data_IF_366712001293
#
_entry.id   IF_366712001293
#
_cell.length_a   1.000
_cell.length_b   1.000
_cell.length_c   1.000
_cell.angle_alpha   90.00
_cell.angle_beta   90.00
_cell.angle_gamma   90.00
#
_symmetry.space_group_name_H-M   'P 1'
#
loop_
_entity.id
_entity.type
_entity.pdbx_description
1 polymer ?
#
# COMPACT_ATOMS: atom_id res chain seq x y z
N UNK A 1 40.43 -17.18 -4.36
CA UNK A 1 39.92 -16.92 -5.40
C UNK A 1 39.03 -16.17 -6.13
N UNK A 2 39.33 -15.46 -7.49
CA UNK A 2 38.56 -14.29 -8.14
C UNK A 2 37.18 -14.56 -8.64
N UNK A 3 36.09 -14.53 -8.97
CA UNK A 3 34.68 -14.87 -9.32
C UNK A 3 33.85 -14.07 -9.47
N UNK A 4 34.08 -13.78 -10.62
CA UNK A 4 32.72 -12.78 -11.37
C UNK A 4 31.45 -13.06 -11.37
N UNK A 5 30.49 -12.37 -10.69
CA UNK A 5 29.31 -12.99 -10.88
C UNK A 5 28.30 -11.91 -11.79
N UNK A 6 26.81 -12.20 -12.05
CA UNK A 6 26.41 -11.36 -13.16
C UNK A 6 24.52 -11.72 -12.60
N UNK A 7 24.23 -10.21 -12.83
CA UNK A 7 22.63 -10.38 -12.98
C UNK A 7 22.60 -9.92 -14.64
N UNK A 8 22.45 -10.94 -15.44
CA UNK A 8 21.87 -10.83 -16.63
C UNK A 8 21.31 -9.22 -17.06
N UNK A 9 21.87 -8.64 -18.14
CA UNK A 9 21.62 -6.95 -18.56
C UNK A 9 21.57 -6.12 -17.50
N UNK A 10 21.46 -6.17 -15.88
CA UNK A 10 21.61 -5.29 -14.68
C UNK A 10 23.41 -5.13 -14.37
N UNK A 11 23.76 -6.11 -13.67
CA UNK A 11 25.05 -5.47 -13.11
C UNK A 11 26.30 -6.81 -13.12
N UNK A 12 27.25 -6.15 -13.41
CA UNK A 12 28.46 -7.45 -13.13
C UNK A 12 28.63 -7.35 -12.19
N UNK A 13 29.56 -7.81 -10.97
CA UNK A 13 30.66 -8.03 -10.19
C UNK A 13 31.79 -8.87 -9.72
N UNK A 14 33.03 -8.07 -9.44
CA UNK A 14 33.98 -9.10 -8.98
C UNK A 14 33.83 -9.53 -7.49
N UNK A 15 33.94 -10.69 -6.89
CA UNK A 15 34.31 -11.26 -5.58
C UNK A 15 35.54 -12.05 -5.24
N UNK A 16 36.20 -11.58 -4.59
CA UNK A 16 37.34 -12.53 -3.57
C UNK A 16 36.84 -13.51 -2.72
N UNK A 17 37.14 -14.65 -2.45
CA UNK A 17 36.57 -15.73 -1.39
C UNK A 17 37.78 -16.71 -1.99
N UNK A 18 37.71 -17.07 -0.40
CA UNK A 18 38.28 -18.34 -0.14
C UNK A 18 38.38 -19.71 -1.15
N UNK A 19 38.65 -20.46 -1.56
CA UNK A 19 38.78 -21.60 -2.50
C UNK A 19 37.52 -22.60 -1.46
N UNK A 20 38.17 -22.46 -0.35
CA UNK A 20 37.41 -23.61 0.59
C UNK A 20 35.93 -23.59 1.14
N UNK A 21 35.59 -21.90 0.96
CA UNK A 21 33.83 -21.92 1.40
C UNK A 21 32.98 -22.35 0.19
N UNK A 22 31.94 -22.43 0.69
CA UNK A 22 30.61 -22.90 -0.14
C UNK A 22 30.07 -21.76 -1.16
N UNK A 23 29.43 -22.56 -1.98
CA UNK A 23 28.61 -21.80 -3.54
C UNK A 23 27.75 -20.98 -2.93
N UNK A 24 27.56 -21.46 -1.05
CA UNK A 24 26.50 -20.43 -0.54
C UNK A 24 26.91 -19.39 0.25
N UNK A 25 28.11 -18.88 0.39
CA UNK A 25 28.67 -17.94 0.51
C UNK A 25 29.20 -17.06 -0.29
N UNK A 26 29.26 -17.72 -1.75
CA UNK A 26 29.46 -16.97 -2.92
C UNK A 26 28.04 -16.47 -2.92
N UNK A 27 27.40 -16.91 -3.16
CA UNK A 27 25.36 -16.19 -3.08
C UNK A 27 25.21 -15.12 -2.31
N UNK A 28 25.48 -15.17 -0.59
CA UNK A 28 25.13 -14.14 0.74
C UNK A 28 26.01 -13.30 -0.19
N UNK A 29 27.39 -13.01 -0.30
CA UNK A 29 28.12 -12.60 -0.69
C UNK A 29 27.86 -11.31 -1.79
N UNK A 30 27.61 -12.13 -2.92
CA UNK A 30 27.10 -11.41 -4.04
C UNK A 30 25.55 -10.81 -4.01
N UNK A 31 25.06 -11.33 -3.36
CA UNK A 31 23.07 -10.87 -3.27
C UNK A 31 23.68 -9.62 -2.38
N UNK A 32 24.28 -9.51 -1.24
CA UNK A 32 24.55 -8.07 -0.50
C UNK A 32 25.34 -7.19 -1.22
N UNK A 33 26.09 -7.57 -1.97
CA UNK A 33 26.63 -6.38 -2.57
C UNK A 33 25.76 -6.56 -3.94
N UNK A 34 24.66 -7.14 -4.07
CA UNK A 34 23.73 -6.72 -5.22
C UNK A 34 22.25 -5.50 -4.41
N UNK A 35 22.19 -5.64 -3.08
CA UNK A 35 21.14 -5.10 -2.77
C UNK A 35 19.99 -6.31 -2.97
N UNK A 36 20.09 -7.62 -2.92
CA UNK A 36 18.96 -8.79 -3.60
C UNK A 36 19.07 -9.43 -2.11
N UNK A 37 18.05 -10.39 -2.56
CA UNK A 37 17.64 -11.29 -1.44
C UNK A 37 18.16 -12.83 -2.05
N UNK A 38 18.71 -12.97 -0.65
CA UNK A 38 19.48 -14.61 -1.43
C UNK A 38 18.69 -15.81 -1.21
N UNK A 39 17.63 -15.74 -1.01
CA UNK A 39 16.49 -16.70 -0.64
C UNK A 39 15.88 -16.79 -1.93
N UNK A 40 15.55 -15.48 -3.01
CA UNK A 40 14.81 -15.78 -3.98
C UNK A 40 15.95 -15.37 -5.51
N UNK A 41 17.06 -15.64 -4.94
CA UNK A 41 18.06 -15.73 -5.85
C UNK A 41 18.39 -17.25 -6.08
N UNK A 42 18.96 -17.98 -6.97
CA UNK A 42 19.44 -18.76 -7.70
C UNK A 42 21.06 -18.59 -8.10
N UNK A 43 21.93 -19.66 -7.90
CA UNK A 43 23.67 -19.25 -8.89
C UNK A 43 23.45 -19.85 -10.09
N UNK A 44 23.86 -20.06 -10.92
CA UNK A 44 23.80 -20.98 -12.46
C UNK A 44 25.43 -20.98 -13.09
N UNK A 45 25.84 -21.80 -13.89
CA UNK A 45 26.97 -21.84 -14.17
C UNK A 45 26.45 -22.29 -15.63
N UNK A 46 26.93 -21.73 -16.75
CA UNK A 46 26.82 -22.57 -17.99
C UNK A 46 24.80 -22.88 -18.25
N UNK A 47 24.30 -22.04 -17.57
CA UNK A 47 22.57 -22.45 -17.49
C UNK A 47 22.59 -23.34 -16.39
N UNK A 48 23.24 -24.13 -15.23
CA UNK A 48 22.82 -24.96 -14.78
C UNK A 48 22.84 -24.77 -13.68
N UNK A 49 21.96 -25.01 -12.41
CA UNK A 49 22.34 -24.49 -11.14
C UNK A 49 23.39 -25.44 -10.59
N UNK A 50 24.12 -24.55 -9.59
CA UNK A 50 24.77 -24.81 -8.77
C UNK A 50 24.58 -25.12 -7.34
N UNK A 51 25.01 -26.42 -6.61
CA UNK A 51 24.63 -26.69 -5.44
C UNK A 51 25.42 -25.68 -4.48
N UNK A 52 24.80 -25.12 -3.59
CA UNK A 52 25.22 -24.34 -2.53
C UNK A 52 26.54 -24.66 -1.38
N UNK A 53 26.07 -26.36 -1.38
CA UNK A 53 27.22 -27.05 -0.13
C UNK A 53 28.59 -27.39 -1.17
N UNK A 54 28.40 -27.23 -1.89
CA UNK A 54 29.79 -27.17 -2.94
C UNK A 54 30.93 -26.34 -2.74
N UNK A 55 31.89 -26.84 -2.63
CA UNK A 55 33.05 -26.09 -2.37
C UNK A 55 33.52 -24.74 -3.55
N UNK A 56 33.66 -23.51 -3.23
CA UNK A 56 34.01 -22.42 -4.44
C UNK A 56 35.25 -22.74 -5.36
N UNK A 57 36.45 -24.12 -4.89
CA UNK A 57 37.29 -24.53 -5.82
C UNK A 57 36.85 -25.28 -6.85
N UNK A 58 35.73 -25.54 -7.15
CA UNK A 58 35.25 -26.59 -8.09
C UNK A 58 34.59 -25.46 -9.68
N UNK A 59 34.88 -24.23 -9.18
CA UNK A 59 34.40 -23.02 -9.91
C UNK A 59 35.74 -23.09 -10.73
N UNK A 60 37.26 -23.42 -10.66
CA UNK A 60 38.53 -22.86 -11.26
C UNK A 60 38.49 -22.92 -12.46
N UNK A 61 37.73 -24.39 -12.92
CA UNK A 61 37.98 -25.18 -14.68
C UNK A 61 36.82 -23.83 -15.67
N UNK A 62 36.44 -22.96 -15.15
CA UNK A 62 35.49 -22.42 -15.37
C UNK A 62 35.80 -20.91 -15.76
N UNK A 63 35.76 -20.52 -17.43
CA UNK A 63 36.05 -18.98 -17.58
C UNK A 63 34.96 -17.89 -17.59
N UNK A 64 33.47 -18.90 -17.66
CA UNK A 64 32.28 -18.27 -17.36
C UNK A 64 31.95 -17.92 -16.47
N UNK A 65 31.32 -16.37 -16.24
CA UNK A 65 30.88 -15.69 -14.89
C UNK A 65 29.54 -16.57 -14.51
N UNK A 66 29.65 -16.31 -13.59
CA UNK A 66 28.03 -17.19 -12.53
C UNK A 66 27.46 -16.61 -12.19
N UNK A 67 26.08 -16.54 -12.96
CA UNK A 67 24.82 -16.17 -13.12
C UNK A 67 24.03 -15.99 -11.83
N UNK A 68 23.42 -14.83 -11.25
CA UNK A 68 22.65 -15.02 -10.63
C UNK A 68 21.06 -14.58 -10.84
N UNK A 69 20.59 -15.94 -11.00
CA UNK A 69 18.77 -16.21 -11.05
C UNK A 69 17.70 -15.33 -10.23
N UNK A 70 18.01 -14.01 -9.85
CA UNK A 70 16.94 -13.37 -9.15
C UNK A 70 15.65 -13.39 -9.58
N UNK A 71 14.42 -13.37 -8.80
CA UNK A 71 13.18 -13.74 -9.00
C UNK A 71 12.80 -12.08 -9.68
N UNK A 72 13.40 -11.19 -9.31
CA UNK A 72 12.79 -9.89 -10.18
C UNK A 72 13.89 -9.50 -10.70
N UNK A 73 14.72 -10.10 -11.54
CA UNK A 73 15.81 -9.22 -12.03
C UNK A 73 15.29 -8.72 -13.00
N UNK A 74 14.46 -8.90 -14.04
CA UNK A 74 13.98 -8.07 -15.34
C UNK A 74 13.50 -6.85 -14.59
N UNK A 75 12.89 -6.62 -13.22
CA UNK A 75 12.34 -5.29 -12.89
C UNK A 75 13.60 -4.74 -12.31
N UNK A 76 14.67 -5.16 -11.96
CA UNK A 76 16.14 -4.37 -11.76
C UNK A 76 16.44 -3.49 -12.60
N UNK A 77 15.66 -4.11 -14.11
CA UNK A 77 16.29 -3.27 -15.40
C UNK A 77 15.47 -1.69 -15.67
N UNK A 78 14.39 -1.76 -14.74
CA UNK A 78 13.55 -0.42 -14.58
C UNK A 78 14.17 0.75 -13.49
N UNK A 79 14.01 -0.31 -12.04
CA UNK A 79 13.85 0.68 -10.59
C UNK A 79 15.30 0.11 -10.21
N UNK A 80 15.92 -0.85 -10.49
CA UNK A 80 17.49 -0.58 -9.66
C UNK A 80 17.08 -2.11 -8.22
N UNK A 81 18.19 -2.22 -7.50
CA UNK A 81 17.98 -3.35 -6.20
C UNK A 81 17.30 -2.09 -5.28
N UNK A 82 17.68 -0.65 -5.34
CA UNK A 82 17.32 -0.02 -4.23
C UNK A 82 15.78 0.37 -4.49
N UNK A 83 14.89 0.75 -5.60
CA UNK A 83 13.68 0.48 -5.68
C UNK A 83 13.29 -1.18 -5.52
N UNK A 84 13.88 -2.53 -6.19
CA UNK A 84 12.76 -3.24 -5.63
C UNK A 84 12.64 -3.57 -3.73
N UNK A 85 13.99 -3.02 -3.51
CA UNK A 85 13.73 -2.77 -1.77
C UNK A 85 12.77 -1.90 -1.22
N UNK A 86 12.48 -0.93 -1.87
CA UNK A 86 11.17 -0.28 -1.56
C UNK A 86 10.30 -0.77 -1.53
N UNK A 87 9.92 -1.44 -2.95
CA UNK A 87 8.73 -2.80 -2.82
C UNK A 87 8.56 -3.49 -1.60
N UNK A 88 9.31 -4.18 -1.31
CA UNK A 88 9.84 -5.27 -0.39
C UNK A 88 9.69 -4.75 1.37
N UNK A 89 9.72 -2.99 1.56
CA UNK A 89 9.40 -2.93 2.72
C UNK A 89 8.19 -2.10 2.91
N UNK A 90 7.43 -1.85 2.21
CA UNK A 90 6.29 -1.21 2.62
C UNK A 90 4.74 -2.16 2.92
N UNK A 91 4.13 -1.66 3.14
CA UNK A 91 2.61 -1.77 3.38
C UNK A 91 1.37 -1.39 2.45
N UNK A 92 0.91 -2.52 1.76
CA UNK A 92 -0.76 -1.81 1.10
C UNK A 92 -1.80 -2.24 1.40
N UNK A 93 -2.56 -1.16 1.70
CA UNK A 93 -3.78 -1.55 2.52
C UNK A 93 -4.79 -1.52 0.74
N UNK A 94 -5.15 -2.48 0.97
CA UNK A 94 -6.40 -3.04 0.21
C UNK A 94 -7.45 -3.22 0.40
N UNK A 95 -8.47 -1.74 0.18
CA UNK A 95 -9.92 -2.03 0.60
C UNK A 95 -10.67 -2.53 -0.24
N UNK A 96 -11.15 -3.71 -0.04
CA UNK A 96 -12.04 -4.59 -0.92
C UNK A 96 -11.48 -6.00 -1.20
N UNK A 97 -11.43 -6.95 -1.22
CA UNK A 97 -11.15 -8.18 -1.67
C UNK A 97 -12.21 -8.76 -3.14
N UNK A 98 -12.73 -7.87 -3.37
CA UNK A 98 -13.89 -7.96 -4.56
C UNK A 98 -13.00 -8.45 -5.82
N UNK A 99 -13.93 -8.13 -6.89
CA UNK A 99 -13.18 -8.36 -8.77
C UNK A 99 -11.41 -7.26 -8.72
N UNK A 100 -11.74 -6.44 -8.46
CA UNK A 100 -10.39 -5.31 -8.51
C UNK A 100 -9.13 -6.07 -7.73
N UNK A 101 -9.57 -6.29 -6.25
CA UNK A 101 -9.39 -5.99 -5.23
C UNK A 101 -7.92 -7.50 -5.35
N UNK A 102 -9.06 -8.34 -5.95
CA UNK A 102 -8.58 -9.76 -6.50
C UNK A 102 -6.86 -9.77 -7.36
N UNK A 103 -7.36 -9.16 -8.32
CA UNK A 103 -6.52 -8.61 -9.78
C UNK A 103 -5.53 -7.63 -8.81
N UNK A 104 -6.15 -6.48 -8.81
CA UNK A 104 -4.75 -5.47 -7.77
C UNK A 104 -3.19 -6.60 -6.91
N UNK A 105 -4.13 -6.91 -5.94
CA UNK A 105 -3.33 -8.45 -5.18
C UNK A 105 -2.66 -9.27 -5.91
N UNK A 106 -2.66 -9.93 -7.13
CA UNK A 106 -1.96 -10.40 -7.72
C UNK A 106 -0.93 -9.60 -8.43
N UNK A 107 -1.25 -8.48 -9.25
CA UNK A 107 0.03 -7.23 -9.94
C UNK A 107 0.70 -7.29 -8.69
N UNK A 108 0.16 -6.67 -7.78
CA UNK A 108 1.65 -6.38 -6.56
C UNK A 108 1.86 -7.51 -5.57
N UNK A 109 1.55 -8.62 -5.48
CA UNK A 109 2.31 -9.97 -5.22
C UNK A 109 3.46 -10.61 -6.17
N UNK A 110 2.96 -10.43 -7.84
CA UNK A 110 4.12 -10.42 -8.29
C UNK A 110 4.82 -9.17 -8.76
N UNK A 111 5.04 -8.31 -8.25
CA UNK A 111 6.05 -7.65 -8.29
C UNK A 111 6.64 -7.25 -7.09
N UNK A 112 6.14 -8.13 -5.97
CA UNK A 112 6.99 -8.10 -4.67
C UNK A 112 6.71 -6.58 -3.89
N UNK A 113 5.59 -6.76 -3.71
CA UNK A 113 5.74 -5.71 -2.72
C UNK A 113 5.78 -6.63 -1.11
N UNK A 114 6.11 -6.03 -0.07
CA UNK A 114 6.30 -6.85 1.07
C UNK A 114 5.56 -7.23 1.77
N UNK A 115 4.46 -6.26 2.16
CA UNK A 115 2.61 -6.45 2.71
C UNK A 115 1.60 -5.78 2.32
N UNK A 116 0.81 -7.16 1.86
CA UNK A 116 -0.50 -6.61 1.61
C UNK A 116 -1.67 -6.82 3.11
N UNK A 117 -2.12 -5.37 3.93
CA UNK A 117 -3.34 -5.86 4.72
C UNK A 117 -4.58 -5.93 3.87
N UNK A 118 -5.14 -6.65 4.06
CA UNK A 118 -6.51 -6.46 2.99
C UNK A 118 -7.69 -6.60 4.05
N UNK A 119 -8.76 -5.45 3.67
CA UNK A 119 -9.77 -5.24 4.46
C UNK A 119 -11.07 -5.83 3.68
N UNK A 120 -11.83 -6.85 4.20
CA UNK A 120 -12.92 -6.91 3.28
C UNK A 120 -14.14 -7.91 4.45
N UNK A 121 -15.46 -7.42 4.68
CA UNK A 121 -16.44 -7.69 5.54
C UNK A 121 -17.00 -9.02 4.59
N UNK A 122 -16.93 -9.15 3.36
CA UNK A 122 -17.93 -10.01 2.85
C UNK A 122 -17.51 -11.12 3.00
N UNK A 123 -18.59 -12.20 2.35
CA UNK A 123 -18.37 -14.00 2.28
C UNK A 123 -18.32 -13.96 0.50
N UNK A 124 -17.14 -15.20 0.38
CA UNK A 124 -17.19 -15.69 -1.25
C UNK A 124 -18.13 -16.19 -1.68
N UNK A 125 -19.20 -15.88 -2.71
CA UNK A 125 -20.01 -16.39 -3.40
C UNK A 125 -20.23 -17.05 -4.79
N UNK A 126 -21.00 -17.59 -5.57
CA UNK A 126 -20.17 -18.29 -6.43
C UNK A 126 -20.24 -17.57 -8.06
N UNK A 127 -21.02 -16.41 -7.94
CA UNK A 127 -20.63 -15.49 -9.35
C UNK A 127 -19.09 -14.53 -8.84
N UNK A 128 -18.98 -15.14 -7.72
CA UNK A 128 -17.53 -14.56 -7.22
C UNK A 128 -16.55 -15.34 -8.19
N UNK A 129 -16.39 -16.64 -8.16
CA UNK A 129 -15.20 -17.77 -8.75
C UNK A 129 -15.22 -17.47 -10.45
N UNK A 130 -16.05 -16.75 -11.10
CA UNK A 130 -16.01 -16.49 -12.13
C UNK A 130 -15.01 -15.49 -12.79
N UNK A 131 -14.39 -14.61 -11.98
CA UNK A 131 -14.00 -13.03 -12.28
C UNK A 131 -13.28 -12.81 -11.25
N UNK A 132 -12.67 -13.11 -10.27
CA UNK A 132 -12.02 -13.85 -8.79
C UNK A 132 -10.73 -14.72 -9.22
N UNK A 133 -9.38 -14.45 -9.59
CA UNK A 133 -8.70 -15.52 -9.88
C UNK A 133 -7.95 -16.10 -8.36
N UNK A 134 -8.34 -15.65 -6.83
CA UNK A 134 -7.83 -16.22 -6.19
C UNK A 134 -9.07 -17.11 -5.04
N UNK A 135 -10.11 -16.65 -6.15
CA UNK A 135 -11.63 -17.75 -5.16
C UNK A 135 -11.61 -18.61 -6.14
N UNK A 136 -12.02 -20.06 -5.44
CA UNK A 136 -12.57 -21.28 -6.18
C UNK A 136 -13.97 -21.97 -5.21
N UNK A 137 -14.33 -22.63 -5.67
CA UNK A 137 -16.07 -23.16 -5.06
C UNK A 137 -15.71 -23.93 -3.90
N UNK A 138 -14.46 -24.40 -3.21
CA UNK A 138 -14.30 -25.26 -1.57
C UNK A 138 -14.12 -23.70 -1.23
N UNK A 139 -14.01 -22.60 -1.71
CA UNK A 139 -14.42 -21.30 -0.60
C UNK A 139 -15.57 -20.53 -0.36
N UNK A 140 -16.57 -21.02 -0.89
CA UNK A 140 -17.90 -19.86 -0.61
C UNK A 140 -17.86 -20.30 0.54
N UNK A 141 -18.72 -19.19 1.15
CA UNK A 141 -19.00 -18.75 2.60
C UNK A 141 -18.06 -18.33 3.30
N UNK A 142 -17.01 -18.79 2.80
CA UNK A 142 -15.94 -17.90 3.85
C UNK A 142 -15.88 -16.59 3.80
N UNK A 143 -14.51 -15.29 4.85
CA UNK A 143 -14.68 -14.60 4.68
C UNK A 143 -13.74 -14.27 3.33
N UNK A 144 -14.00 -13.34 2.44
CA UNK A 144 -13.90 -12.55 1.27
C UNK A 144 -11.71 -12.08 1.51
N UNK A 145 -11.30 -11.23 2.39
CA UNK A 145 -9.96 -11.07 3.08
C UNK A 145 -9.23 -11.99 3.78
N UNK A 146 -9.84 -13.03 4.24
CA UNK A 146 -9.07 -14.27 4.57
C UNK A 146 -8.36 -15.42 4.01
N UNK A 147 -9.69 -15.08 2.73
CA UNK A 147 -9.23 -16.24 1.48
C UNK A 147 -8.44 -15.77 0.74
N UNK A 148 -8.74 -14.15 0.52
CA UNK A 148 -7.57 -13.77 -0.74
C UNK A 148 -6.40 -13.81 0.13
N UNK A 149 -6.01 -13.54 1.36
CA UNK A 149 -4.82 -12.95 2.12
C UNK A 149 -3.86 -14.85 2.20
N UNK A 150 -4.71 -15.71 2.23
CA UNK A 150 -4.03 -17.41 2.43
C UNK A 150 -3.64 -17.88 1.01
N UNK A 151 -4.69 -17.32 -0.08
CA UNK A 151 -4.07 -17.97 -1.76
C UNK A 151 -2.96 -16.96 -1.93
N UNK A 152 -2.86 -15.59 -1.31
CA UNK A 152 -1.77 -14.89 -2.18
C UNK A 152 -0.99 -15.65 -1.66
N UNK A 153 -0.85 -15.95 -0.09
CA UNK A 153 0.44 -16.19 0.66
C UNK A 153 0.90 -17.84 0.01
N UNK A 154 0.02 -18.68 -0.11
CA UNK A 154 0.25 -19.92 -0.74
C UNK A 154 1.25 -19.97 -2.19
N UNK A 155 0.67 -18.91 -2.97
CA UNK A 155 1.30 -18.94 -4.47
C UNK A 155 2.49 -17.94 -4.38
N UNK A 156 2.32 -16.93 -3.43
CA UNK A 156 3.28 -15.99 -3.26
C UNK A 156 4.42 -15.76 -2.16
N UNK A 157 4.80 -17.20 -1.08
CA UNK A 157 5.16 -16.95 0.20
C UNK A 157 6.05 -15.86 0.60
N UNK A 158 6.69 -15.34 -0.34
CA UNK A 158 7.96 -14.19 -0.47
C UNK A 158 6.59 -12.90 0.23
N UNK A 159 5.36 -12.55 0.23
CA UNK A 159 4.81 -11.33 0.29
C UNK A 159 3.80 -11.69 1.72
N UNK A 160 4.23 -10.82 2.75
CA UNK A 160 3.13 -10.84 3.97
C UNK A 160 1.79 -10.40 3.60
N UNK A 161 1.18 -11.41 3.90
CA UNK A 161 -0.24 -10.66 4.01
C UNK A 161 -1.13 -11.26 5.05
N UNK A 162 -1.93 -10.17 5.61
CA UNK A 162 -3.22 -9.90 6.86
C UNK A 162 -3.94 -9.77 6.41
N UNK A 163 -5.13 -10.37 6.66
CA UNK A 163 -6.86 -10.19 6.74
C UNK A 163 -7.44 -9.09 7.55
N UNK A 164 -8.14 -7.92 7.37
CA UNK A 164 -9.04 -7.43 8.14
C UNK A 164 -10.54 -7.96 7.69
N UNK A 165 -11.45 -8.57 8.77
CA UNK A 165 -12.57 -9.34 8.80
C UNK A 165 -13.64 -7.73 9.12
N UNK A 166 -13.96 -7.13 8.54
CA UNK A 166 -15.00 -6.33 9.02
C UNK A 166 -14.85 -5.34 8.18
N UNK A 167 -16.08 -4.15 9.01
CA UNK A 167 -16.19 -2.54 8.07
C UNK A 167 -14.62 -2.02 8.36
N UNK A 168 -14.80 -0.82 7.29
CA UNK A 168 -13.57 0.09 7.57
C UNK A 168 -13.63 0.72 8.31
N UNK A 169 -14.64 1.22 8.56
CA UNK A 169 -15.06 2.33 10.13
C UNK A 169 -14.12 1.72 10.76
N UNK A 170 -14.51 0.58 11.49
CA UNK A 170 -14.44 -0.07 12.83
C UNK A 170 -12.73 -0.64 12.32
N UNK A 171 -12.30 -0.58 11.42
CA UNK A 171 -10.43 -0.81 11.06
C UNK A 171 -9.99 0.03 12.11
N UNK A 172 -8.73 -0.38 12.97
CA UNK A 172 -7.72 0.67 13.84
C UNK A 172 -7.04 1.39 13.27
N UNK A 173 -7.43 2.25 13.47
CA UNK A 173 -6.31 3.71 12.64
C UNK A 173 -5.15 3.34 12.57
N UNK A 174 -4.40 2.49 13.34
CA UNK A 174 -2.73 2.41 13.02
C UNK A 174 -2.47 1.25 11.27
N UNK A 175 -3.85 0.73 11.45
CA UNK A 175 -3.61 -0.17 10.56
C UNK A 175 -3.33 0.93 9.14
N UNK A 176 -4.33 1.61 8.88
CA UNK A 176 -3.93 2.79 8.01
C UNK A 176 -2.58 3.82 8.15
N UNK A 177 -2.81 4.25 9.15
CA UNK A 177 -1.27 5.03 9.07
C UNK A 177 -0.05 4.42 8.83
N UNK A 178 0.38 2.75 9.27
CA UNK A 178 1.52 1.97 8.79
C UNK A 178 1.14 1.76 7.25
N UNK A 179 0.10 1.55 6.66
CA UNK A 179 0.21 1.86 5.26
C UNK A 179 0.45 3.17 3.89
N UNK A 180 1.49 2.43 3.43
CA UNK A 180 2.23 2.94 2.32
C UNK A 180 1.22 4.12 1.11
N UNK A 181 0.24 3.43 1.09
CA UNK A 181 -0.55 3.66 -0.07
C UNK A 181 -1.58 2.64 0.18
N UNK A 182 -3.06 3.48 0.33
CA UNK A 182 -4.34 2.63 -0.05
C UNK A 182 -5.01 2.00 -1.64
N UNK A 183 -5.45 0.96 -1.68
CA UNK A 183 -5.88 0.54 -2.58
C UNK A 183 -7.30 0.56 -2.46
N UNK A 184 -7.88 0.78 -3.83
CA UNK A 184 -9.63 1.03 -3.37
C UNK A 184 -10.15 0.04 -4.26
N UNK A 185 -10.49 -1.03 -3.76
CA UNK A 185 -11.28 -2.24 -4.57
C UNK A 185 -12.76 -2.00 -4.03
N UNK A 186 -13.34 -1.03 -3.97
CA UNK A 186 -14.98 -1.11 -3.04
C UNK A 186 -15.75 -0.74 -4.25
N UNK A 187 -16.97 -1.05 -4.32
CA UNK A 187 -18.08 -1.38 -4.82
C UNK A 187 -19.00 -0.23 -4.66
N UNK A 188 -19.12 -0.10 -3.10
CA UNK A 188 -19.83 0.99 -3.16
C UNK A 188 -19.46 2.44 -2.61
N UNK A 189 -20.53 3.92 -2.37
CA UNK A 189 -19.90 5.20 -2.79
C UNK A 189 -19.52 5.28 -0.99
N UNK A 190 -20.11 4.74 -0.02
CA UNK A 190 -20.03 4.85 1.33
C UNK A 190 -19.06 4.93 2.06
N UNK A 191 -18.02 3.61 1.84
CA UNK A 191 -17.21 3.12 2.50
C UNK A 191 -16.15 4.06 1.41
N UNK A 192 -16.57 4.11 0.00
CA UNK A 192 -15.40 5.29 -0.66
C UNK A 192 -15.67 6.38 0.16
N UNK A 193 -16.25 6.70 0.42
CA UNK A 193 -16.49 8.30 0.95
C UNK A 193 -15.88 8.22 2.26
N UNK A 194 -15.96 7.47 3.08
CA UNK A 194 -15.22 7.35 4.82
C UNK A 194 -13.53 6.68 3.63
N UNK A 195 -13.01 6.27 2.81
CA UNK A 195 -11.53 5.77 3.03
C UNK A 195 -11.42 6.73 2.64
N UNK A 196 -11.72 7.61 1.67
CA UNK A 196 -10.98 9.15 1.06
C UNK A 196 -10.89 10.08 2.86
N UNK A 197 -12.17 9.96 3.61
CA UNK A 197 -11.60 11.29 4.71
C UNK A 197 -10.78 10.50 5.48
N UNK A 198 -10.32 9.42 5.23
CA UNK A 198 -9.40 8.93 6.55
C UNK A 198 -7.70 9.33 5.84
N UNK A 199 -7.85 9.16 4.33
CA UNK A 199 -6.76 9.00 3.52
C UNK A 199 -6.45 10.70 3.42
N UNK A 200 -7.78 11.70 3.48
CA UNK A 200 -7.32 12.89 3.14
C UNK A 200 -6.56 13.32 4.40
N UNK A 201 -7.35 12.91 5.42
CA UNK A 201 -7.28 13.66 6.95
C UNK A 201 -5.43 13.66 7.07
N UNK A 202 -5.18 11.70 7.01
CA UNK A 202 -3.84 11.08 7.57
C UNK A 202 -2.89 11.17 6.32
N UNK A 203 -3.63 12.25 5.25
CA UNK A 203 -2.24 12.33 4.13
C UNK A 203 -1.55 11.23 3.41
N UNK A 204 -2.50 10.23 3.64
CA UNK A 204 -1.86 8.68 2.67
C UNK A 204 -2.56 8.65 1.43
N UNK A 205 -2.17 7.97 0.82
CA UNK A 205 -2.24 8.35 -0.92
C UNK A 205 -3.10 7.17 -1.10
N UNK A 206 -4.04 7.13 -2.09
CA UNK A 206 -4.94 6.61 -2.35
C UNK A 206 -5.27 6.38 -4.10
N UNK A 207 -5.58 5.19 -4.21
CA UNK A 207 -5.71 5.14 -5.76
C UNK A 207 -6.82 4.24 -6.02
N UNK A 208 -7.60 4.84 -6.00
CA UNK A 208 -9.16 4.82 -6.69
C UNK A 208 -9.40 4.24 -8.01
N UNK A 209 -10.38 2.80 -8.27
CA UNK A 209 -10.90 2.43 -9.35
C UNK A 209 -12.27 2.19 -9.29
N UNK A 210 -13.02 2.13 -10.27
CA UNK A 210 -14.50 1.70 -10.28
C UNK A 210 -14.49 1.04 -12.00
N UNK A 211 -15.48 0.29 -12.00
CA UNK A 211 -15.58 -0.15 -13.24
C UNK A 211 -17.27 -0.48 -12.84
N UNK A 212 -17.81 -0.57 -14.53
CA UNK A 212 -18.99 -0.54 -14.78
C UNK A 212 -19.13 -1.13 -15.88
N UNK A 213 -19.35 -2.25 -16.17
CA UNK A 213 -19.63 -3.08 -17.45
C UNK A 213 -18.50 -3.04 -18.18
N UNK A 214 -18.29 -1.91 -19.43
CA UNK A 214 -17.16 -2.29 -20.52
C UNK A 214 -16.71 -0.99 -20.29
N UNK A 215 -17.04 -0.26 -18.73
CA UNK A 215 -16.30 1.26 -18.86
C UNK A 215 -15.65 0.93 -17.20
N UNK A 216 -14.71 1.97 -17.45
CA UNK A 216 -13.68 2.01 -16.03
C UNK A 216 -12.79 3.66 -15.98
N UNK A 217 -12.48 3.66 -14.86
CA UNK A 217 -12.01 5.03 -14.26
C UNK A 217 -10.86 4.16 -13.44
N UNK A 218 -9.81 5.20 -13.88
CA UNK A 218 -8.70 5.14 -12.69
C UNK A 218 -8.19 6.60 -11.78
N UNK A 219 -7.82 6.61 -11.07
CA UNK A 219 -7.39 7.80 -10.13
C UNK A 219 -6.49 7.88 -9.17
N UNK A 220 -5.75 8.34 -9.13
CA UNK A 220 -4.32 8.46 -8.18
C UNK A 220 -4.77 9.78 -7.38
N UNK A 221 -5.07 9.85 -5.99
CA UNK A 221 -5.45 11.03 -5.07
C UNK A 221 -3.84 10.86 -4.21
N UNK A 222 -3.26 12.16 -4.27
CA UNK A 222 -2.01 12.73 -2.96
C UNK A 222 -2.70 13.49 -2.30
N UNK A 223 -3.69 13.46 -1.18
CA UNK A 223 -3.72 14.65 -0.51
C UNK A 223 -2.32 15.19 0.28
N UNK A 224 -2.86 16.44 0.27
CA UNK A 224 -4.12 17.29 0.09
C UNK A 224 -3.65 17.82 -1.25
N UNK A 225 -2.75 17.41 -2.37
CA UNK A 225 -2.56 17.94 -3.03
C UNK A 225 -3.54 17.91 -4.30
N UNK A 226 -3.83 17.22 -4.69
CA UNK A 226 -5.10 16.52 -5.61
C UNK A 226 -6.51 17.16 -5.00
N UNK A 227 -7.18 16.80 -6.36
CA UNK A 227 -8.89 16.72 -6.38
C UNK A 227 -9.08 15.22 -5.78
N UNK A 228 -9.80 15.31 -4.25
CA UNK A 228 -10.08 13.82 -4.23
C UNK A 228 -11.19 13.45 -5.01
N UNK A 229 -11.38 11.80 -5.04
CA UNK A 229 -11.78 10.95 -5.59
C UNK A 229 -13.89 11.08 -5.86
N UNK A 230 -14.06 11.99 -4.03
CA UNK A 230 -15.71 12.02 -3.95
C UNK A 230 -16.30 13.46 -4.74
N UNK A 231 -14.99 14.21 -5.39
CA UNK A 231 -15.26 15.51 -6.14
C UNK A 231 -15.69 15.03 -7.53
N UNK A 232 -15.52 14.09 -8.13
CA UNK A 232 -15.86 13.29 -8.73
C UNK A 232 -17.97 13.24 -8.93
N UNK A 233 -18.33 12.98 -8.05
CA UNK A 233 -19.48 12.51 -7.46
C UNK A 233 -20.91 14.05 -7.61
N UNK A 234 -21.70 14.26 -8.57
CA UNK A 234 -22.68 14.70 -8.18
C UNK A 234 -23.59 15.26 -6.50
N UNK A 235 -23.57 16.72 -6.30
CA UNK A 235 -23.69 16.51 -4.49
C UNK A 235 -25.44 15.38 -4.47
N UNK A 236 -26.51 15.81 -5.61
CA UNK A 236 -27.63 15.36 -5.69
C UNK A 236 -27.81 13.66 -5.11
N UNK A 237 -26.34 12.87 -5.86
CA UNK A 237 -26.36 11.65 -5.60
C UNK A 237 -25.91 11.45 -3.81
N UNK A 238 -25.48 12.44 -3.55
CA UNK A 238 -24.87 11.95 -1.41
C UNK A 238 -26.38 11.97 -1.07
N UNK A 239 -27.38 12.93 -1.16
CA UNK A 239 -28.88 12.82 -0.39
C UNK A 239 -29.12 11.37 -0.45
N UNK A 240 -29.12 10.66 -1.59
CA UNK A 240 -29.84 9.37 -2.08
C UNK A 240 -28.68 8.70 -1.22
N UNK A 241 -27.38 8.61 -1.49
CA UNK A 241 -26.83 7.45 -0.41
C UNK A 241 -26.65 7.78 0.71
N UNK A 242 -26.92 8.71 1.30
CA UNK A 242 -27.10 9.36 3.11
C UNK A 242 -28.36 8.73 3.73
N UNK A 243 -28.83 8.43 3.14
CA UNK A 243 -30.32 7.82 3.37
C UNK A 243 -30.58 6.01 3.30
N UNK A 244 -29.30 5.84 2.69
CA UNK A 244 -29.08 4.37 2.69
C UNK A 244 -27.92 3.86 3.66
N UNK A 245 -28.71 4.34 5.02
CA UNK A 245 -27.87 3.58 6.40
C UNK A 245 -27.19 1.85 6.05
N UNK A 246 -27.52 0.95 5.16
CA UNK A 246 -27.23 -0.11 4.84
C UNK A 246 -26.91 -0.20 3.61
N UNK A 247 -25.48 -0.23 3.31
CA UNK A 247 -25.65 -0.76 1.61
C UNK A 247 -25.40 -2.53 1.73
N UNK A 248 -25.56 -3.28 2.62
CA UNK A 248 -25.40 -4.79 2.22
C UNK A 248 -27.52 -5.05 2.30
N UNK A 249 -27.73 -3.82 2.91
CA UNK A 249 -29.54 -4.14 2.11
C UNK A 249 -29.92 -3.60 0.91
N UNK A 250 -28.65 -4.23 -0.02
CA UNK A 250 -28.83 -3.94 -1.96
C UNK A 250 -30.64 -4.11 -1.74
N UNK A 251 -31.98 -3.54 -2.14
CA UNK A 251 -32.88 -3.87 -2.68
C UNK A 251 -33.17 -5.28 -3.68
N UNK A 252 -33.74 -6.22 -3.07
CA UNK A 252 -34.28 -7.20 -4.17
C UNK A 252 -34.04 -7.27 -5.41
N UNK A 253 -34.01 -5.83 -6.00
CA UNK A 253 -34.39 -5.58 -6.96
C UNK A 253 -33.26 -5.08 -7.72
N UNK A 254 -32.58 -4.64 -7.32
CA UNK A 254 -31.25 -4.07 -8.02
C UNK A 254 -30.73 -4.81 -8.73
N UNK A 255 -30.63 -4.32 -9.90
CA UNK A 255 -29.86 -5.07 -11.09
C UNK A 255 -28.57 -5.21 -10.75
N UNK A 256 -28.39 -7.20 -10.74
CA UNK A 256 -26.45 -7.10 -10.99
C UNK A 256 -25.67 -5.88 -11.59
N UNK A 257 -25.02 -5.62 -11.03
CA UNK A 257 -23.74 -4.34 -11.93
C UNK A 257 -23.27 -5.42 -12.82
N UNK A 258 -22.97 -4.99 -14.06
CA UNK A 258 -22.47 -6.09 -15.29
C UNK A 258 -20.41 -5.87 -14.74
N UNK A 259 -20.61 -7.05 -14.94
CA UNK A 259 -18.73 -7.37 -14.63
C UNK A 259 -18.39 -7.96 -15.38
N UNK A 260 -16.77 -8.30 -16.33
CA UNK A 260 -16.07 -8.86 -17.14
C UNK A 260 -14.86 -8.99 -16.48
N UNK A 261 -14.16 -9.90 -16.65
CA UNK A 261 -12.75 -10.03 -16.23
C UNK A 261 -11.94 -9.78 -17.15
N UNK A 262 -11.50 -9.31 -18.27
CA UNK A 262 -10.87 -8.58 -19.32
C UNK A 262 -11.06 -7.11 -18.16
N UNK A 263 -12.10 -6.84 -18.38
CA UNK A 263 -12.27 -5.40 -17.92
C UNK A 263 -11.45 -4.76 -16.35
N UNK A 264 -12.03 -5.70 -15.84
CA UNK A 264 -11.40 -6.05 -14.42
C UNK A 264 -9.70 -5.99 -14.06
N UNK A 265 -9.63 -6.94 -14.90
CA UNK A 265 -7.73 -7.15 -15.15
C UNK A 265 -7.29 -5.91 -15.99
N UNK A 266 -7.40 -5.17 -16.94
CA UNK A 266 -7.31 -4.02 -17.46
C UNK A 266 -7.40 -3.13 -16.56
N UNK A 267 -8.19 -3.04 -15.67
CA UNK A 267 -8.59 -1.19 -14.84
C UNK A 267 -7.32 -1.61 -13.31
N UNK A 268 -7.75 -2.89 -13.20
CA UNK A 268 -6.71 -3.07 -11.92
C UNK A 268 -5.10 -3.16 -12.26
N UNK A 269 -4.50 -3.47 -13.56
CA UNK A 269 -3.23 -3.51 -14.07
C UNK A 269 -2.57 -2.01 -14.14
N UNK A 270 -3.93 -0.93 -14.43
CA UNK A 270 -3.79 0.17 -14.04
C UNK A 270 -3.07 1.07 -13.06
N UNK A 271 -4.01 0.49 -12.35
CA UNK A 271 -4.74 0.90 -10.74
C UNK A 271 -2.94 0.08 -9.80
N UNK A 272 -2.91 -1.06 -10.42
CA UNK A 272 -1.54 -1.26 -9.69
C UNK A 272 -0.14 -0.81 -10.15
N UNK A 273 -0.01 0.00 -11.26
CA UNK A 273 0.86 0.56 -11.23
C UNK A 273 1.20 2.10 -11.42
N UNK A 274 0.19 2.34 -11.00
CA UNK A 274 -0.21 3.63 -10.42
C UNK A 274 0.26 3.65 -8.54
N UNK A 275 -0.28 2.56 -8.01
CA UNK A 275 0.37 1.85 -6.95
C UNK A 275 2.19 1.99 -7.21
N UNK A 276 2.93 1.41 -7.25
CA UNK A 276 3.89 1.30 -7.81
C UNK A 276 4.87 2.56 -7.89
N UNK A 277 4.28 3.72 -8.35
CA UNK A 277 4.46 5.03 -9.31
C UNK A 277 4.55 5.87 -7.42
N UNK A 278 3.13 5.25 -7.11
CA UNK A 278 3.26 6.32 -5.62
C UNK A 278 4.36 6.13 -4.66
N UNK A 279 4.73 4.57 -4.63
CA UNK A 279 5.57 3.59 -3.79
C UNK A 279 6.96 4.34 -3.79
N UNK A 280 7.59 4.23 -5.52
CA UNK A 280 8.41 4.78 -5.28
C UNK A 280 8.73 6.42 -5.53
N UNK A 281 7.94 7.10 -5.71
CA UNK A 281 8.16 8.24 -6.15
C UNK A 281 7.60 9.52 -4.51
N UNK A 282 6.53 9.11 -4.03
CA UNK A 282 5.95 10.14 -3.35
C UNK A 282 7.08 10.41 -1.77
N UNK A 283 8.06 9.88 -1.71
CA UNK A 283 8.79 11.01 -0.51
C UNK A 283 9.49 12.19 -1.21
N UNK A 284 10.11 12.04 -2.90
CA UNK A 284 10.86 12.77 -3.23
C UNK A 284 9.43 13.66 -3.37
N UNK A 285 8.41 13.75 -4.20
CA UNK A 285 7.56 14.58 -4.58
C UNK A 285 7.35 15.49 -3.54
N UNK A 286 6.81 14.82 -2.07
CA UNK A 286 6.63 15.86 -0.42
C UNK A 286 7.96 16.45 -0.50
N UNK A 287 9.14 16.05 -0.68
CA UNK A 287 10.33 16.95 -0.31
C UNK A 287 10.52 18.22 -1.69
N UNK A 288 10.64 17.73 -2.54
CA UNK A 288 10.48 18.40 -3.84
C UNK A 288 9.21 18.85 -4.63
N UNK A 289 8.50 18.23 -4.82
CA UNK A 289 7.28 18.28 -5.70
C UNK A 289 7.44 18.11 -7.20
N UNK A 290 8.17 17.35 -7.07
CA UNK A 290 8.57 16.41 -8.55
C UNK A 290 8.71 14.72 -8.15
N UNK A 291 8.06 14.22 -9.08
CA UNK A 291 8.03 13.03 -9.44
C UNK A 291 9.26 12.34 -10.14
N UNK A 292 9.66 11.46 -9.51
CA UNK A 292 11.13 10.49 -10.29
C UNK A 292 11.08 10.27 -11.79
N UNK A 293 11.66 10.45 -12.11
CA UNK A 293 11.70 10.27 -13.41
C UNK A 293 11.95 8.88 -14.34
N UNK A 294 12.12 8.07 -13.82
CA UNK A 294 12.66 6.74 -14.02
C UNK A 294 11.40 5.97 -13.58
N UNK A 295 10.54 6.22 -12.63
CA UNK A 295 9.30 5.59 -12.32
C UNK A 295 8.09 6.22 -12.94
N UNK A 296 8.11 7.66 -13.27
CA UNK A 296 7.40 8.44 -13.81
C UNK A 296 5.90 9.17 -12.75
N UNK A 297 5.52 10.07 -13.42
CA UNK A 297 4.40 10.67 -12.81
C UNK A 297 3.14 9.94 -12.42
N UNK A 298 2.51 9.81 -11.02
CA UNK A 298 1.22 8.97 -10.72
C UNK A 298 0.02 9.72 -12.17
N UNK A 299 -1.12 8.99 -12.35
CA UNK A 299 -2.09 10.09 -12.64
C UNK A 299 -3.14 11.18 -12.05
N UNK A 300 -2.83 12.07 -12.26
CA UNK A 300 -3.15 13.77 -11.06
C UNK A 300 -4.54 14.00 -11.71
N UNK A 301 -5.08 13.39 -13.30
CA UNK A 301 -6.42 13.70 -13.44
C UNK A 301 -6.63 11.84 -13.74
N UNK A 302 -8.82 11.69 -13.14
CA UNK A 302 -9.11 11.09 -13.59
C UNK A 302 -9.11 10.22 -14.73
N UNK A 303 -8.47 8.99 -15.06
CA UNK A 303 -8.23 8.16 -16.45
C UNK A 303 -9.67 7.54 -16.70
N UNK A 304 -10.30 8.07 -17.39
CA UNK A 304 -11.64 7.32 -17.84
C UNK A 304 -11.38 5.99 -18.99
N UNK A 305 -11.80 4.99 -19.32
CA UNK A 305 -11.99 3.43 -20.64
C UNK A 305 -12.36 3.54 -20.58
N UNK A 306 -13.34 3.56 -21.91
CA UNK A 306 -14.38 3.44 -22.64
C UNK A 306 -14.09 1.86 -23.74
N UNK A 307 -14.60 1.00 -23.02
CA UNK A 307 -13.12 -0.65 -23.59
C UNK A 307 -14.31 -1.24 -24.60
N UNK A 308 -15.74 -0.80 -24.72
CA UNK A 308 -16.34 -1.05 -25.64
C UNK A 308 -16.27 -0.42 -27.52
N UNK A 309 -15.84 1.18 -27.11
CA UNK A 309 -15.18 1.45 -28.38
C UNK A 309 -13.68 1.82 -28.37
N UNK A 310 -12.96 1.50 -27.55
CA UNK A 310 -11.53 1.71 -27.33
C UNK A 310 -10.95 2.86 -27.32
N UNK A 311 -11.59 3.80 -26.18
CA UNK A 311 -11.37 5.46 -26.03
C UNK A 311 -10.92 5.23 -24.59
N UNK A 312 -9.50 5.63 -24.42
CA UNK A 312 -9.22 6.44 -23.30
C UNK A 312 -8.78 7.87 -23.17
N UNK A 313 -9.35 8.30 -22.18
CA UNK A 313 -9.25 10.17 -21.67
C UNK A 313 -8.90 10.46 -20.49
N UNK A 314 -8.20 11.00 -20.16
CA UNK A 314 -7.77 11.27 -18.81
C UNK A 314 -8.85 12.86 -18.99
N UNK A 315 -8.88 13.36 -17.91
CA UNK A 315 -10.33 14.05 -17.29
C UNK A 315 -9.76 14.75 -16.02
N UNK A 316 -9.50 16.55 -16.30
CA UNK A 316 -9.28 16.69 -15.07
C UNK A 316 -10.39 17.52 -14.40
N UNK A 317 -10.82 16.56 -12.53
CA UNK A 317 -11.40 16.54 -12.00
C UNK A 317 -11.29 18.31 -11.41
N UNK A 318 -12.01 19.02 -11.26
CA UNK A 318 -12.40 20.37 -10.53
C UNK A 318 -12.24 20.14 -8.83
N UNK A 319 -12.01 20.71 -8.14
CA UNK A 319 -12.07 20.50 -6.23
C UNK A 319 -13.35 21.72 -6.31
N UNK A 320 -14.56 20.22 -6.23
CA UNK A 320 -15.57 21.09 -5.55
C UNK A 320 -15.76 21.76 -4.32
N UNK A 321 -15.89 22.77 -4.48
CA UNK A 321 -16.46 23.50 -3.04
C UNK A 321 -17.50 22.92 -1.93
N UNK A 322 -17.82 22.44 -2.32
CA UNK A 322 -19.71 22.08 -1.79
C UNK A 322 -18.74 20.42 -1.42
N UNK A 323 -17.88 19.75 -1.83
CA UNK A 323 -17.70 18.43 -1.93
C UNK A 323 -17.84 18.09 0.14
N UNK A 324 -18.67 17.24 -0.35
CA UNK A 324 -18.61 16.70 1.96
C UNK A 324 -17.60 15.94 2.30
N UNK A 325 -16.21 15.68 1.72
CA UNK A 325 -15.17 15.22 2.67
C UNK A 325 -13.89 16.21 2.05
N UNK A 326 -13.58 17.17 1.28
CA UNK A 326 -12.67 18.34 1.12
C UNK A 326 -13.28 19.61 0.73
N UNK A 327 -14.33 19.57 0.62
CA UNK A 327 -15.02 21.31 0.49
C UNK A 327 -14.38 22.44 1.47
N UNK A 328 -15.41 23.61 1.82
CA UNK A 328 -15.48 24.16 2.30
C UNK A 328 -16.28 23.86 4.08
N UNK A 329 -16.80 22.80 4.04
CA UNK A 329 -17.73 22.48 5.47
C UNK A 329 -17.46 21.11 4.86
N UNK A 330 -16.67 20.36 4.56
CA UNK A 330 -16.20 18.83 4.37
C UNK A 330 -15.67 18.05 6.07
N UNK A 331 -15.62 17.27 5.42
CA UNK A 331 -15.57 16.32 6.77
C UNK A 331 -14.04 16.06 6.99
N UNK A 332 -13.15 16.07 5.99
CA UNK A 332 -12.10 16.16 6.17
C UNK A 332 -11.43 17.42 5.51
N UNK A 333 -11.60 18.26 5.62
CA UNK A 333 -11.14 19.98 5.42
C UNK A 333 -9.63 19.64 5.71
N UNK A 334 -9.42 19.69 6.74
CA UNK A 334 -7.91 20.27 7.14
C UNK A 334 -7.40 18.52 7.54
N UNK A 335 -6.13 18.17 7.69
CA UNK A 335 -5.40 17.82 7.56
C UNK A 335 -4.67 17.67 8.88
N UNK A 336 -4.52 16.26 9.65
CA UNK A 336 -3.84 16.04 10.77
C UNK A 336 -2.02 16.40 10.52
N UNK A 337 -1.48 17.36 11.11
CA UNK A 337 0.13 17.27 11.00
C UNK A 337 0.58 15.62 11.37
N UNK A 338 1.67 15.60 10.25
CA UNK A 338 2.74 14.10 10.83
C UNK A 338 3.59 14.63 11.30
N UNK A 339 3.94 13.57 12.61
CA UNK A 339 5.58 13.78 12.74
C UNK A 339 6.17 12.13 13.43
N UNK A 340 7.28 12.21 14.28
CA UNK A 340 8.36 11.14 14.11
C UNK A 340 8.59 11.42 15.67
N UNK A 341 8.64 10.49 16.63
CA UNK A 341 9.41 10.62 18.22
C UNK A 341 9.81 9.40 18.16
N UNK A 342 11.40 9.34 18.43
CA UNK A 342 12.25 8.41 19.20
C UNK A 342 11.29 7.91 20.27
N UNK A 343 11.36 6.79 20.26
CA UNK A 343 10.23 6.21 21.86
C UNK A 343 11.00 6.33 23.21
N UNK A 344 11.95 6.56 23.67
CA UNK A 344 12.74 7.04 24.33
C UNK A 344 12.81 8.33 24.99
N UNK A 345 12.59 8.79 23.67
CA UNK A 345 12.37 10.32 24.09
C UNK A 345 11.20 10.82 24.79
N UNK A 346 9.91 9.70 25.14
CA UNK A 346 8.91 9.44 26.04
C UNK A 346 9.24 9.76 27.55
N UNK A 347 10.65 8.76 27.57
CA UNK A 347 10.69 8.55 28.93
C UNK A 347 11.82 9.81 30.07
N UNK A 348 12.04 10.85 29.05
CA UNK A 348 12.91 11.89 29.62
C UNK A 348 11.80 12.82 30.51
N UNK A 349 12.53 14.20 31.28
CA UNK A 349 11.95 14.77 32.46
C UNK A 349 11.09 15.77 31.89
N UNK A 350 10.80 16.19 30.60
CA UNK A 350 9.68 16.95 29.98
C UNK A 350 9.15 16.30 28.89
N UNK A 351 8.32 15.45 29.04
CA UNK A 351 7.99 14.35 27.74
C UNK A 351 6.64 15.37 26.88
N UNK A 352 5.57 16.43 27.58
CA UNK A 352 4.91 17.32 27.07
C UNK A 352 5.54 17.93 26.37
N UNK A 353 6.73 18.41 26.58
CA UNK A 353 7.28 19.36 25.77
C UNK A 353 7.80 18.94 24.30
N UNK A 354 8.44 17.70 24.53
CA UNK A 354 9.09 16.60 23.80
C UNK A 354 7.81 16.57 22.35
N UNK A 355 6.85 16.12 23.08
CA UNK A 355 5.46 15.42 22.18
C UNK A 355 5.38 16.63 21.23
N UNK A 356 4.67 18.24 22.00
CA UNK A 356 4.50 19.21 21.54
C UNK A 356 5.28 19.84 20.34
N UNK A 357 6.74 19.65 20.28
CA UNK A 357 7.75 19.92 19.18
C UNK A 357 7.98 18.52 18.27
N UNK A 358 7.84 17.77 18.59
CA UNK A 358 7.66 16.65 17.43
C UNK A 358 6.02 16.54 16.75
N UNK A 359 4.93 17.48 17.34
CA UNK A 359 3.53 17.28 16.86
C UNK A 359 3.96 19.17 16.28
N UNK A 360 4.84 19.22 16.15
CA UNK A 360 4.95 21.20 16.10
C UNK A 360 3.28 21.64 16.66
N UNK A 361 3.20 21.52 17.51
CA UNK A 361 2.06 22.24 18.51
C UNK A 361 2.70 23.00 19.40
N UNK A 362 2.10 24.61 19.12
CA UNK A 362 2.49 25.55 20.20
C UNK A 362 0.90 25.79 21.20
N UNK A 363 0.09 24.93 20.72
CA UNK A 363 -1.57 25.65 21.52
C UNK A 363 -1.58 24.15 22.32
N UNK A 364 -2.78 24.15 23.55
CA UNK A 364 -2.99 23.50 24.51
C UNK A 364 -3.70 22.65 24.05
N UNK A 365 -2.77 21.11 24.53
CA UNK A 365 -3.35 20.14 24.43
C UNK A 365 -4.51 19.49 25.06
N UNK A 366 -5.73 19.37 23.96
CA UNK A 366 -6.64 18.70 25.09
C UNK A 366 -6.91 17.21 25.40
N UNK A 367 -6.41 16.71 24.63
CA UNK A 367 -6.06 15.03 24.74
C UNK A 367 -5.74 14.49 23.72
N UNK A 368 -4.83 12.98 24.10
CA UNK A 368 -4.10 12.48 23.32
C UNK A 368 -4.71 10.95 23.45
N UNK A 369 -4.67 10.34 22.61
CA UNK A 369 -5.23 8.67 22.16
C UNK A 369 -3.77 8.18 21.50
N UNK A 370 -3.70 6.49 22.40
CA UNK A 370 -3.22 6.13 21.64
C UNK A 370 -3.41 4.83 20.64
N UNK A 371 -2.68 5.12 19.52
CA UNK A 371 -3.10 4.35 18.39
C UNK A 371 -2.57 3.01 18.16
N UNK A 372 -2.97 1.68 18.57
CA UNK A 372 -2.16 0.61 17.87
C UNK A 372 -2.94 -0.20 17.41
N UNK A 373 -2.48 -1.45 17.35
CA UNK A 373 -3.27 -2.61 16.37
C UNK A 373 -4.46 -3.23 17.25
N UNK A 374 -4.92 -3.09 17.81
CA UNK A 374 -5.91 -3.33 19.01
C UNK A 374 -6.83 -2.24 18.80
N UNK A 375 -6.44 -1.08 18.19
CA UNK A 375 -7.52 0.04 18.45
C UNK A 375 -7.20 1.52 19.21
N UNK A 376 -8.04 2.39 19.50
CA UNK A 376 -7.34 3.83 19.69
C UNK A 376 -8.43 3.57 21.13
N UNK A 377 -6.51 4.19 21.96
CA UNK A 377 -7.14 4.34 23.54
C UNK A 377 -6.79 5.49 24.22
N UNK A 378 -7.95 6.28 25.01
CA UNK A 378 -7.83 7.68 25.23
C UNK A 378 -6.42 7.68 26.42
N UNK A 379 -5.67 8.18 26.78
CA UNK A 379 -4.77 8.26 27.26
C UNK A 379 -4.60 9.12 28.59
N UNK A 380 -5.21 8.76 30.01
CA UNK A 380 -5.40 9.51 31.28
C UNK A 380 -4.17 9.97 31.79
N UNK A 381 -3.12 11.18 30.91
CA UNK A 381 -2.06 11.53 31.50
C UNK A 381 -0.71 11.07 31.37
N UNK A 382 0.39 11.30 31.21
CA UNK A 382 1.66 10.60 31.45
C UNK A 382 2.17 9.56 31.99
N UNK A 383 2.00 9.28 32.76
CA UNK A 383 2.57 8.03 33.27
C UNK A 383 1.59 6.83 33.13
N UNK A 384 0.69 6.86 32.81
CA UNK A 384 -0.17 5.89 31.75
C UNK A 384 0.58 5.68 30.51
N UNK A 385 1.10 6.40 29.32
CA UNK A 385 1.30 6.92 28.36
C UNK A 385 2.76 5.39 28.47
N UNK A 386 3.45 5.93 29.37
CA UNK A 386 4.70 5.25 29.74
C UNK A 386 4.59 3.73 29.66
N UNK A 387 3.78 3.17 29.89
CA UNK A 387 3.75 1.76 30.30
C UNK A 387 2.92 1.09 29.31
N UNK A 388 2.29 1.98 28.43
CA UNK A 388 1.68 1.08 27.15
C UNK A 388 2.03 1.40 25.75
N UNK A 389 2.93 2.49 26.09
CA UNK A 389 3.01 2.54 24.16
C UNK A 389 4.64 1.50 24.33
N UNK A 390 4.04 1.12 22.61
CA UNK A 390 5.63 0.45 21.95
C UNK A 390 5.92 1.28 20.65
N UNK A 391 7.18 0.67 20.17
CA UNK A 391 7.75 1.31 18.82
C UNK A 391 6.52 0.62 17.57
N UNK A 392 6.59 1.80 16.95
CA UNK A 392 5.64 1.34 15.71
C UNK A 392 4.03 1.82 16.31
N UNK A 393 3.82 2.46 17.49
CA UNK A 393 2.47 2.68 17.46
C UNK A 393 2.59 4.59 17.36
N UNK A 394 0.86 4.48 17.54
CA UNK A 394 1.58 5.86 17.10
C UNK A 394 0.33 7.25 18.68
N UNK A 395 0.56 8.19 18.56
CA UNK A 395 0.31 9.08 19.47
C UNK A 395 -0.76 9.97 18.70
N UNK A 396 -2.14 10.14 18.71
CA UNK A 396 -2.91 11.31 17.98
C UNK A 396 -3.43 11.96 19.19
N UNK A 397 -3.27 13.24 18.83
CA UNK A 397 -2.91 14.45 19.88
C UNK A 397 -4.16 15.89 19.56
N UNK A 398 -5.37 15.73 20.30
CA UNK A 398 -6.05 17.16 19.82
C UNK A 398 -5.90 18.15 20.64
N UNK A 399 -5.37 19.44 19.76
CA UNK A 399 -5.35 20.59 20.47
C UNK A 399 -6.22 21.73 20.49
N UNK A 400 -6.00 22.50 20.56
CA UNK A 400 -7.20 23.36 21.11
C UNK A 400 -6.24 25.22 20.55
N UNK A 401 -6.52 25.76 19.65
CA UNK A 401 -5.77 27.20 19.23
C UNK A 401 -6.54 28.37 20.18
N UNK A 402 -5.62 29.44 20.08
CA UNK A 402 -6.49 30.18 20.57
C UNK A 402 -7.89 31.15 19.98
N UNK A 403 -8.07 30.74 18.80
CA UNK A 403 -9.20 31.55 18.06
C UNK A 403 -10.35 30.03 18.57
N UNK A 404 -9.78 29.07 19.17
CA UNK A 404 -10.83 27.83 19.57
C UNK A 404 -11.10 26.76 18.58
N UNK A 405 -10.03 27.09 17.36
CA UNK A 405 -10.46 26.22 15.92
C UNK A 405 -9.52 24.94 16.80
N UNK A 406 -9.60 23.25 16.43
CA UNK A 406 -9.26 21.96 16.80
C UNK A 406 -8.64 21.61 16.14
N UNK A 407 -7.46 21.36 15.80
CA UNK A 407 -5.88 20.76 15.77
C UNK A 407 -5.71 19.97 15.98
N UNK A 408 -5.40 18.56 14.62
CA UNK A 408 -5.19 17.42 15.28
C UNK A 408 -3.27 16.94 14.61
N UNK A 409 -2.58 16.29 15.59
CA UNK A 409 -1.57 15.57 15.11
C UNK A 409 -1.17 14.07 15.51
N UNK A 410 -0.28 13.39 14.51
CA UNK A 410 -0.29 12.22 14.71
C UNK A 410 1.20 11.86 15.20
N UNK A 411 1.90 11.62 15.84
CA UNK A 411 3.35 11.24 15.92
C UNK A 411 3.41 9.72 16.35
N UNK A 412 4.53 9.45 15.29
CA UNK A 412 5.25 7.83 14.79
C UNK A 412 6.15 7.96 16.16
N UNK A 413 5.71 6.77 17.09
CA UNK A 413 6.72 6.42 17.77
C UNK A 413 7.97 5.24 17.26
N UNK A 414 9.06 5.80 16.85
CA UNK A 414 10.20 5.11 15.91
C UNK A 414 11.49 4.69 17.27
#
# INVERSE_FOLDING_TARGET
>A
MRITTSIPGYKQIEIKLNPARKIGDLKKVACRKLGIEPDLTRLLLNGKRLREDLAVSKLKSSTAPVTLDYLWARQLLVWGSEGQRKLRTVTVLLAGAGAIGNEVSKNLAMLGVGRILIADLDQVEMSNVSRMIFFRSKDLGKNKAEVLAENIHGKYPYVETSAYRGELESMPLKLYLDSRVVVCGLDNVVSRIFLTQICRRYQIPLIDAGILGLTGRVQSYIPPDDTCPICLFPRNQYSNIVGLRNPCEARPDEPAVPSFSTSISLVSSIQAQETIKVIHGIDEYRATKQWPEKTGQPLRETLFLDLKNNRYAQMKVERNPKCIVCGKEGTARDTATRGELPLEMLYRKEPNKTIRRAANLYEKIITTYLENSHGTTKMEGYPTIRKRVRRGDYLRILSEARNGELHEAIIKLV
#
